data_IF_292608849132
#
_entry.id   IF_292608849132
#
_cell.length_a   1.000
_cell.length_b   1.000
_cell.length_c   1.000
_cell.angle_alpha   90.00
_cell.angle_beta   90.00
_cell.angle_gamma   90.00
#
_symmetry.space_group_name_H-M   'P 1'
#
loop_
_entity.id
_entity.type
_entity.pdbx_description
1 polymer ?
#
# COMPACT_ATOMS: atom_id res chain seq x y z
N UNK A 1 14.33 72.22 55.33
CA UNK A 1 15.20 71.68 54.43
C UNK A 1 15.18 70.14 54.04
N UNK A 2 15.13 69.31 55.43
CA UNK A 2 15.21 68.20 55.51
C UNK A 2 13.48 67.25 54.64
N UNK A 3 12.50 67.86 54.47
CA UNK A 3 11.50 67.64 53.71
C UNK A 3 11.87 67.68 52.48
N UNK A 4 12.32 68.93 51.31
CA UNK A 4 12.43 69.29 50.08
C UNK A 4 13.61 67.99 49.53
N UNK A 5 14.78 67.60 50.70
CA UNK A 5 15.83 66.36 50.33
C UNK A 5 15.01 65.02 50.02
N UNK A 6 13.60 64.82 51.02
CA UNK A 6 13.09 63.62 51.09
C UNK A 6 12.25 63.25 49.93
N UNK A 7 11.94 64.81 49.51
CA UNK A 7 10.59 64.58 47.96
C UNK A 7 11.59 64.36 46.98
N UNK A 8 12.70 64.67 46.55
CA UNK A 8 13.63 65.13 45.63
C UNK A 8 13.97 63.22 45.37
N UNK A 9 14.41 62.49 46.34
CA UNK A 9 14.65 61.33 46.53
C UNK A 9 13.75 59.96 46.26
N UNK A 10 12.60 60.19 46.27
CA UNK A 10 11.57 59.23 45.69
C UNK A 10 11.26 59.67 44.18
N UNK A 11 11.57 60.54 43.73
CA UNK A 11 11.08 61.10 42.46
C UNK A 11 12.23 60.15 41.31
N UNK A 12 13.29 60.55 41.89
CA UNK A 12 14.34 59.95 41.09
C UNK A 12 14.55 58.43 41.21
N UNK A 13 14.34 57.60 41.99
CA UNK A 13 14.18 56.57 42.32
C UNK A 13 12.87 55.67 40.84
N UNK A 14 11.69 55.89 41.14
CA UNK A 14 10.93 55.85 40.49
C UNK A 14 11.21 55.72 38.81
N UNK A 15 11.72 57.07 38.86
CA UNK A 15 12.01 56.47 37.36
C UNK A 15 12.90 55.71 36.53
N UNK A 16 14.06 55.83 37.50
CA UNK A 16 14.86 54.61 36.96
C UNK A 16 14.16 53.16 37.21
N UNK A 17 13.73 52.89 38.09
CA UNK A 17 12.62 51.99 38.59
C UNK A 17 11.44 51.79 37.14
N UNK A 18 10.98 52.67 36.44
CA UNK A 18 10.03 52.83 35.82
C UNK A 18 10.76 52.29 34.44
N UNK A 19 12.24 52.75 33.87
CA UNK A 19 13.03 52.42 33.04
C UNK A 19 13.06 51.14 32.87
N UNK A 20 13.69 50.59 34.35
CA UNK A 20 13.88 48.91 34.12
C UNK A 20 12.69 48.48 33.87
N UNK A 21 11.86 48.23 34.52
CA UNK A 21 10.32 47.52 33.92
C UNK A 21 10.21 47.71 32.42
N UNK A 22 9.88 48.90 32.23
CA UNK A 22 9.87 49.52 30.99
C UNK A 22 10.60 48.37 29.76
N UNK A 23 11.91 47.64 30.45
CA UNK A 23 12.66 46.85 29.59
C UNK A 23 11.92 45.70 29.72
N UNK A 24 12.08 45.25 30.92
CA UNK A 24 11.61 43.67 31.31
C UNK A 24 10.38 43.92 30.20
N UNK A 25 9.14 44.62 30.15
CA UNK A 25 8.20 44.38 29.57
C UNK A 25 8.14 44.36 27.77
N UNK A 26 8.82 45.02 27.55
CA UNK A 26 9.52 44.96 26.18
C UNK A 26 9.89 43.80 25.77
N UNK A 27 11.06 42.82 26.76
CA UNK A 27 11.20 41.41 26.74
C UNK A 27 10.35 40.63 26.75
N UNK A 28 9.40 40.61 27.93
CA UNK A 28 8.17 39.96 27.69
C UNK A 28 7.36 40.06 26.34
N UNK A 29 6.92 41.44 26.05
CA UNK A 29 6.48 41.15 24.58
C UNK A 29 7.56 40.72 23.96
N UNK A 30 8.61 40.73 23.12
CA UNK A 30 8.86 40.10 22.44
C UNK A 30 9.35 38.97 22.51
N UNK A 31 8.88 37.95 23.30
CA UNK A 31 8.61 36.56 24.15
C UNK A 31 7.98 35.93 23.74
N UNK A 32 6.42 36.97 23.84
CA UNK A 32 5.03 36.44 23.77
C UNK A 32 5.35 36.93 22.23
N UNK A 33 5.69 38.00 21.04
CA UNK A 33 5.30 37.48 19.96
C UNK A 33 5.85 36.33 19.19
N UNK A 34 7.32 36.07 19.55
CA UNK A 34 8.09 35.14 19.14
C UNK A 34 7.06 33.78 19.38
N UNK A 35 6.48 33.19 20.77
CA UNK A 35 5.81 32.26 20.47
C UNK A 35 4.63 32.29 19.92
N UNK A 36 3.57 33.68 19.92
CA UNK A 36 2.32 33.39 18.89
C UNK A 36 3.23 32.98 17.50
N UNK A 37 4.00 33.57 17.01
CA UNK A 37 4.44 33.40 15.68
C UNK A 37 4.59 31.73 15.48
N UNK A 38 5.62 31.12 16.71
CA UNK A 38 6.13 29.47 16.82
C UNK A 38 4.47 28.58 16.74
N UNK A 39 3.67 29.39 17.66
CA UNK A 39 2.43 28.90 17.78
C UNK A 39 1.41 28.97 16.43
N UNK A 40 1.83 29.86 15.80
CA UNK A 40 0.53 29.62 14.49
C UNK A 40 1.63 28.92 13.59
N UNK A 41 2.60 29.09 13.16
CA UNK A 41 3.41 27.98 12.49
C UNK A 41 3.57 26.64 12.86
N UNK A 42 3.02 26.38 14.16
CA UNK A 42 2.67 24.62 14.97
C UNK A 42 1.35 24.28 14.44
N UNK A 43 0.51 25.33 14.36
CA UNK A 43 -0.92 24.87 14.01
C UNK A 43 -0.71 24.34 12.47
N UNK A 44 -0.24 25.49 11.40
CA UNK A 44 -0.16 25.14 10.32
C UNK A 44 0.28 23.97 10.03
N UNK A 45 1.76 23.59 10.24
CA UNK A 45 2.06 22.32 10.11
C UNK A 45 1.06 20.99 10.82
N UNK A 46 0.72 21.31 11.58
CA UNK A 46 -0.26 20.33 12.84
C UNK A 46 -1.26 20.19 11.50
N UNK A 47 -2.37 21.33 10.67
CA UNK A 47 -3.08 20.99 9.90
C UNK A 47 -2.75 20.21 8.72
N UNK A 48 -1.16 20.78 8.09
CA UNK A 48 -0.66 20.34 7.02
C UNK A 48 -0.72 18.40 7.00
N UNK A 49 0.05 17.95 8.34
CA UNK A 49 0.00 16.98 8.38
C UNK A 49 -1.68 16.22 8.59
N UNK A 50 -2.20 16.64 9.61
CA UNK A 50 -4.01 16.40 9.45
C UNK A 50 -4.09 15.65 7.68
N UNK A 51 -4.38 16.70 7.22
CA UNK A 51 -4.50 16.54 5.49
C UNK A 51 -3.94 15.72 5.14
N UNK A 52 -2.57 15.21 4.95
CA UNK A 52 -1.40 14.37 4.80
C UNK A 52 -2.05 12.68 5.23
N UNK A 53 -2.32 12.87 6.46
CA UNK A 53 -2.76 11.36 7.78
C UNK A 53 -4.48 11.70 6.75
N UNK A 54 -5.30 12.00 6.65
CA UNK A 54 -6.26 11.79 5.91
C UNK A 54 -6.32 11.57 4.60
N UNK A 55 -5.47 12.12 3.83
CA UNK A 55 -5.33 11.39 2.07
C UNK A 55 -4.60 9.86 1.97
N UNK A 56 -3.99 9.68 2.96
CA UNK A 56 -3.34 8.62 3.19
C UNK A 56 -3.87 7.53 4.02
N UNK A 57 -4.93 7.93 4.33
CA UNK A 57 -6.24 6.92 5.09
C UNK A 57 -6.89 6.72 3.55
N UNK A 58 -7.32 7.48 2.85
CA UNK A 58 -7.59 7.58 1.75
C UNK A 58 -7.16 6.66 0.85
N UNK A 59 -6.14 6.89 0.55
CA UNK A 59 -4.77 5.72 -0.04
C UNK A 59 -5.14 4.04 0.25
N UNK A 60 -5.24 4.24 1.30
CA UNK A 60 -5.06 3.01 1.97
C UNK A 60 -6.21 2.06 1.91
N UNK A 61 -7.53 3.00 2.11
CA UNK A 61 -8.70 2.27 1.82
C UNK A 61 -8.96 2.08 -0.06
N UNK A 62 -8.37 2.83 -0.45
CA UNK A 62 -8.91 2.09 -1.90
C UNK A 62 -7.34 1.10 -2.04
N UNK A 63 -6.31 1.38 -1.82
CA UNK A 63 -5.49 -0.09 -2.50
C UNK A 63 -6.01 -1.20 -1.43
N UNK A 64 -6.53 -0.89 -0.30
CA UNK A 64 -7.46 -2.46 0.29
C UNK A 64 -8.62 -3.35 -0.66
N UNK A 65 -9.54 -2.11 -1.17
CA UNK A 65 -10.26 -2.51 -2.29
C UNK A 65 -9.61 -2.87 -3.05
N UNK A 66 -8.67 -2.41 -3.90
CA UNK A 66 -7.82 -3.08 -5.05
C UNK A 66 -7.36 -4.53 -4.67
N UNK A 67 -6.90 -4.82 -3.39
CA UNK A 67 -6.41 -5.70 -3.21
C UNK A 67 -7.10 -6.62 -2.95
N UNK A 68 -8.20 -6.71 -2.52
CA UNK A 68 -9.84 -7.76 -2.20
C UNK A 68 -10.16 -7.94 -4.06
N UNK A 69 -10.31 -6.83 -4.89
CA UNK A 69 -10.65 -7.37 -6.20
C UNK A 69 -9.68 -8.22 -6.74
N UNK A 70 -8.13 -8.27 -6.77
CA UNK A 70 -7.29 -9.11 -7.07
C UNK A 70 -7.16 -10.23 -6.40
N UNK A 71 -7.53 -9.90 -5.28
CA UNK A 71 -7.52 -11.60 -4.37
C UNK A 71 -8.99 -12.46 -5.42
N UNK A 72 -9.88 -12.10 -5.43
CA UNK A 72 -11.21 -12.00 -5.91
C UNK A 72 -11.03 -12.51 -7.58
N UNK A 73 -10.29 -11.74 -8.24
CA UNK A 73 -9.81 -12.14 -9.33
C UNK A 73 -9.00 -13.69 -9.71
N UNK A 74 -7.66 -13.36 -8.81
CA UNK A 74 -6.74 -14.46 -8.56
C UNK A 74 -7.81 -15.82 -8.36
N UNK A 75 -8.61 -16.05 -7.64
CA UNK A 75 -9.20 -17.14 -7.28
C UNK A 75 -10.43 -17.40 -8.45
N UNK A 76 -11.06 -16.96 -9.24
CA UNK A 76 -11.17 -17.06 -9.95
C UNK A 76 -10.42 -17.82 -11.37
N UNK A 77 -9.09 -17.09 -11.84
CA UNK A 77 -8.35 -17.78 -12.17
C UNK A 77 -7.97 -18.88 -11.97
N UNK A 78 -7.93 -19.27 -10.62
CA UNK A 78 -6.96 -20.30 -10.10
C UNK A 78 -8.16 -21.63 -10.14
N UNK A 79 -9.54 -21.24 -10.18
CA UNK A 79 -10.23 -22.19 -10.63
C UNK A 79 -10.66 -22.30 -12.09
N UNK A 80 -10.51 -21.47 -13.15
CA UNK A 80 -10.38 -21.72 -14.46
C UNK A 80 -9.14 -22.90 -14.69
N UNK A 81 -7.98 -22.24 -14.36
CA UNK A 81 -6.93 -23.10 -14.07
C UNK A 81 -6.91 -24.75 -13.55
N UNK A 82 -7.21 -24.69 -12.65
CA UNK A 82 -8.32 -26.05 -12.55
C UNK A 82 -8.92 -26.97 -13.68
N UNK A 83 -9.90 -26.26 -13.86
CA UNK A 83 -10.80 -26.92 -15.04
C UNK A 83 -10.06 -27.10 -16.39
N UNK A 84 -9.45 -26.00 -16.25
CA UNK A 84 -8.45 -26.43 -17.58
C UNK A 84 -7.15 -27.67 -17.75
N UNK A 85 -6.70 -27.99 -16.43
CA UNK A 85 -5.82 -28.96 -15.90
C UNK A 85 -6.46 -30.08 -16.13
N UNK A 86 -8.04 -30.44 -15.67
CA UNK A 86 -8.80 -31.65 -15.62
C UNK A 86 -9.27 -31.60 -16.85
N UNK A 87 -9.33 -31.22 -17.70
CA UNK A 87 -9.80 -31.72 -19.11
C UNK A 87 -8.59 -31.88 -20.30
N UNK A 88 -7.36 -31.29 -19.78
CA UNK A 88 -5.98 -31.44 -20.21
C UNK A 88 -5.32 -32.90 -19.68
N UNK A 89 -6.24 -33.40 -18.66
CA UNK A 89 -5.92 -35.16 -17.87
C UNK A 89 -6.94 -35.82 -18.46
N UNK A 90 -8.18 -35.47 -19.13
CA UNK A 90 -8.63 -36.11 -19.97
C UNK A 90 -8.83 -36.32 -20.94
N UNK A 91 -8.43 -35.23 -21.88
CA UNK A 91 -7.64 -35.23 -23.00
C UNK A 91 -6.77 -36.13 -22.99
N UNK A 92 -5.62 -35.99 -22.54
CA UNK A 92 -4.33 -36.95 -22.65
C UNK A 92 -4.75 -38.66 -22.38
N UNK A 93 -5.81 -38.98 -21.75
CA UNK A 93 -6.15 -40.39 -21.41
C UNK A 93 -7.01 -40.83 -22.12
N UNK A 94 -7.48 -39.79 -23.31
CA UNK A 94 -8.70 -39.86 -24.56
C UNK A 94 -7.27 -40.47 -25.54
N UNK A 95 -6.26 -39.40 -25.88
CA UNK A 95 -5.36 -40.16 -26.23
C UNK A 95 -4.43 -41.14 -26.18
N UNK A 96 -4.09 -41.58 -24.96
CA UNK A 96 -3.47 -42.74 -24.69
C UNK A 96 -4.22 -44.27 -24.95
N UNK A 97 -5.52 -44.15 -25.08
CA UNK A 97 -7.02 -45.07 -25.10
C UNK A 97 -6.70 -44.45 -27.06
N UNK A 98 -6.65 -43.91 -27.75
CA UNK A 98 -6.68 -43.69 -29.09
C UNK A 98 -5.32 -44.72 -30.08
N UNK A 99 -4.06 -44.25 -29.12
CA UNK A 99 -2.59 -44.44 -29.72
C UNK A 99 -2.47 -46.21 -29.41
N UNK A 100 -3.02 -46.69 -28.26
CA UNK A 100 -3.35 -48.38 -27.98
C UNK A 100 -4.33 -49.17 -28.81
N UNK A 101 -5.13 -48.19 -28.80
CA UNK A 101 -6.08 -48.65 -30.44
C UNK A 101 -5.96 -48.92 -31.26
N UNK A 102 -4.96 -47.96 -32.16
CA UNK A 102 -4.07 -47.66 -33.26
C UNK A 102 -3.42 -49.17 -33.31
N UNK A 103 -2.60 -48.85 -32.25
CA UNK A 103 -1.47 -50.18 -32.00
C UNK A 103 -1.88 -51.73 -32.28
N UNK A 104 -3.27 -51.99 -31.60
CA UNK A 104 -4.07 -52.82 -31.81
C UNK A 104 -4.49 -52.94 -33.20
N UNK A 105 -5.29 -52.06 -33.78
CA UNK A 105 -5.29 -52.45 -34.96
C UNK A 105 -4.24 -52.97 -36.02
N UNK A 106 -3.18 -52.12 -35.88
CA UNK A 106 -1.93 -52.18 -36.92
C UNK A 106 -1.60 -53.74 -36.60
N UNK A 107 -1.42 -54.28 -35.48
CA UNK A 107 -1.19 -55.58 -35.62
C UNK A 107 -1.90 -56.54 -35.76
N UNK A 108 -3.43 -56.36 -35.71
CA UNK A 108 -4.51 -57.11 -36.35
C UNK A 108 -4.34 -57.12 -37.66
N UNK A 109 -3.75 -55.85 -38.42
CA UNK A 109 -3.94 -55.64 -39.68
C UNK A 109 -2.88 -56.29 -40.56
N UNK A 110 -1.19 -56.39 -39.41
CA UNK A 110 -0.58 -56.95 -40.01
C UNK A 110 -0.64 -58.82 -39.91
N UNK A 111 -1.50 -59.38 -38.90
CA UNK A 111 -1.68 -60.28 -39.06
C UNK A 111 -2.39 -61.32 -39.62
N UNK A 112 -3.45 -60.39 -40.10
CA UNK A 112 -4.43 -60.87 -41.52
C UNK A 112 -3.50 -60.88 -42.63
N UNK A 113 -2.68 -59.85 -43.25
CA UNK A 113 -1.55 -59.37 -43.72
C UNK A 113 -1.09 -60.80 -44.06
N UNK A 114 -0.28 -61.07 -43.09
CA UNK A 114 1.15 -62.37 -43.03
C UNK A 114 -0.27 -63.40 -43.72
N UNK A 115 -1.44 -63.95 -43.15
CA UNK A 115 -2.46 -64.80 -43.53
C UNK A 115 -2.80 -65.13 -44.55
N UNK A 116 -3.30 -63.92 -45.24
CA UNK A 116 -3.44 -63.70 -46.66
C UNK A 116 -2.43 -64.02 -47.35
N UNK A 117 -0.65 -63.41 -47.30
CA UNK A 117 0.10 -64.40 -47.89
C UNK A 117 0.70 -65.59 -48.08
N UNK A 118 0.12 -65.89 -46.86
CA UNK A 118 0.50 -67.63 -46.78
C UNK A 118 -0.54 -68.59 -47.60
N UNK A 119 -1.85 -67.96 -47.60
CA UNK A 119 -3.27 -68.39 -48.10
C UNK A 119 -2.63 -68.33 -49.88
N UNK A 120 -2.02 -66.79 -50.09
CA UNK A 120 -1.68 -66.98 -51.89
C UNK A 120 -0.86 -68.07 -51.94
N UNK A 121 0.52 -68.17 -51.48
CA UNK A 121 1.75 -69.39 -51.18
C UNK A 121 0.76 -70.30 -51.74
N UNK A 122 0.25 -70.66 -51.64
CA UNK A 122 -0.20 -72.29 -50.95
C UNK A 122 -1.91 -72.39 -52.52
N UNK A 123 -2.49 -71.07 -52.88
CA UNK A 123 -3.00 -71.36 -54.05
C UNK A 123 -2.24 -70.67 -55.27
#
# INVERSE_FOLDING_TARGET
>A
MKVQGLMYSPIVKPQAFTSDVDKDIDKIREKRDSLKNSLSQNRDSQSSVKDRISSVESDISRQNSNINTEQSEISLEQEKLARSREKLQSDREKLERLQSRMTQLRDQYQNISTEVSKLNDVY
#
